data_IF_579440468997
#
_entry.id   IF_579440468997
#
_cell.length_a   1.000
_cell.length_b   1.000
_cell.length_c   1.000
_cell.angle_alpha   90.00
_cell.angle_beta   90.00
_cell.angle_gamma   90.00
#
_symmetry.space_group_name_H-M   'P 1'
#
loop_
_entity.id
_entity.type
_entity.pdbx_description
1 polymer ?
#
# COMPACT_ATOMS: atom_id res chain seq x y z
N UNK A 1 -5.25 -0.72 14.71
CA UNK A 1 -4.86 0.99 15.21
C UNK A 1 -5.27 1.68 13.80
N UNK A 2 -5.92 3.00 13.80
CA UNK A 2 -6.25 3.44 12.64
C UNK A 2 -5.74 4.10 11.18
N UNK A 3 -5.84 3.74 9.95
CA UNK A 3 -5.28 3.62 9.13
C UNK A 3 -4.79 5.36 8.94
N UNK A 4 -3.56 6.02 8.55
CA UNK A 4 -3.32 7.47 8.85
C UNK A 4 -2.43 7.40 7.04
N UNK A 5 -3.27 8.31 6.56
CA UNK A 5 -3.05 8.35 4.96
C UNK A 5 -1.66 9.28 5.04
N UNK A 6 -1.11 10.06 5.22
CA UNK A 6 0.30 10.41 5.66
C UNK A 6 1.08 9.77 5.42
N UNK A 7 1.48 8.79 7.10
CA UNK A 7 2.12 7.91 7.05
C UNK A 7 2.17 6.70 5.91
N UNK A 8 0.93 6.39 5.37
CA UNK A 8 0.48 5.59 4.05
C UNK A 8 1.60 5.98 2.85
N UNK A 9 1.17 7.19 2.60
CA UNK A 9 1.80 7.92 1.28
C UNK A 9 3.31 7.87 1.81
N UNK A 10 3.71 8.53 2.94
CA UNK A 10 5.17 8.00 3.34
C UNK A 10 5.70 6.91 3.21
N UNK A 11 5.61 6.06 3.83
CA UNK A 11 5.57 5.08 3.55
C UNK A 11 6.13 4.39 1.91
N UNK A 12 4.82 4.58 1.10
CA UNK A 12 5.01 4.25 -0.53
C UNK A 12 5.55 5.24 -1.23
N UNK A 13 5.79 6.13 -0.99
CA UNK A 13 7.05 6.89 -1.42
C UNK A 13 8.61 6.45 -0.61
N UNK A 14 8.60 6.11 0.11
CA UNK A 14 10.15 5.53 0.33
C UNK A 14 10.38 4.55 -0.64
N UNK A 15 9.14 3.62 -0.34
CA UNK A 15 9.73 2.13 -1.16
C UNK A 15 9.38 2.76 -2.99
N UNK A 16 9.03 3.65 -3.58
CA UNK A 16 9.10 3.99 -4.86
C UNK A 16 10.23 4.83 -4.90
N UNK A 17 11.03 6.03 -4.48
CA UNK A 17 11.92 6.70 -4.55
C UNK A 17 13.06 5.98 -4.02
N UNK A 18 13.56 4.59 -3.97
CA UNK A 18 14.69 3.99 -3.74
C UNK A 18 15.25 3.83 -5.06
N UNK A 19 16.27 3.99 -4.94
CA UNK A 19 17.71 3.55 -5.89
C UNK A 19 17.32 2.27 -6.68
N UNK A 20 17.18 1.68 -5.95
CA UNK A 20 17.25 -0.07 -5.77
C UNK A 20 15.21 -0.25 -6.43
N UNK A 21 14.80 -1.79 -6.35
CA UNK A 21 13.89 -1.69 -7.28
C UNK A 21 12.64 -2.56 -6.03
N UNK A 22 13.40 -2.24 -4.31
CA UNK A 22 13.06 -3.17 -3.94
C UNK A 22 13.58 -1.64 -2.29
N UNK A 23 13.46 -1.79 -1.27
CA UNK A 23 13.72 -1.59 0.05
C UNK A 23 13.65 -2.55 1.11
N UNK A 24 14.61 -2.65 1.82
CA UNK A 24 14.90 -3.32 3.19
C UNK A 24 14.15 -3.07 3.92
N UNK A 25 13.26 -3.76 4.63
CA UNK A 25 11.83 -3.01 5.74
C UNK A 25 12.37 -3.05 6.65
N UNK A 26 13.81 -3.52 7.38
CA UNK A 26 14.77 -3.03 8.20
C UNK A 26 15.31 -1.20 8.01
N UNK A 27 15.54 -0.62 6.93
CA UNK A 27 15.80 0.32 6.64
C UNK A 27 14.97 1.41 6.42
N UNK A 28 13.63 0.55 5.89
CA UNK A 28 12.07 1.73 5.78
C UNK A 28 11.56 2.36 7.33
N UNK A 29 11.56 0.73 8.17
CA UNK A 29 11.38 1.18 9.96
C UNK A 29 12.90 2.63 10.15
N UNK A 30 13.68 2.16 9.49
CA UNK A 30 14.86 3.52 10.43
C UNK A 30 14.65 4.56 9.85
N UNK A 31 14.10 4.91 8.66
CA UNK A 31 13.91 6.11 7.74
C UNK A 31 12.87 6.60 8.16
N UNK A 32 11.77 5.55 8.76
CA UNK A 32 10.47 6.16 9.04
C UNK A 32 10.79 6.87 10.47
N UNK A 33 11.33 6.19 11.25
CA UNK A 33 11.30 6.13 12.57
C UNK A 33 12.43 6.21 13.09
N UNK A 34 13.33 7.06 12.86
CA UNK A 34 14.92 6.83 13.44
C UNK A 34 15.42 6.84 15.17
N UNK A 35 14.18 7.11 15.48
CA UNK A 35 14.22 7.23 17.22
C UNK A 35 14.00 5.71 17.74
N UNK A 36 13.61 5.04 17.20
CA UNK A 36 13.11 3.57 17.58
C UNK A 36 12.32 3.76 18.66
N UNK A 37 11.65 4.48 18.38
CA UNK A 37 10.07 4.41 19.01
C UNK A 37 9.16 3.44 19.05
N UNK A 38 9.36 2.24 20.09
CA UNK A 38 8.37 1.28 19.86
C UNK A 38 6.98 1.22 19.39
N UNK A 39 6.03 2.18 19.84
CA UNK A 39 4.57 2.48 19.38
C UNK A 39 4.79 3.06 18.02
N UNK A 40 5.20 3.83 17.56
CA UNK A 40 5.89 4.39 16.15
C UNK A 40 6.24 2.98 15.15
N UNK A 41 6.85 1.74 15.63
CA UNK A 41 7.51 0.86 14.74
C UNK A 41 6.14 -0.15 15.08
N UNK A 42 4.52 0.01 15.90
CA UNK A 42 4.00 -1.13 15.39
C UNK A 42 2.80 -0.03 14.81
N UNK A 43 2.64 1.01 14.73
CA UNK A 43 2.31 1.86 13.99
C UNK A 43 2.32 1.36 12.22
N UNK A 44 3.99 1.70 12.07
CA UNK A 44 4.51 1.30 11.20
C UNK A 44 4.30 -0.19 10.12
N UNK A 45 4.24 -1.01 11.34
CA UNK A 45 4.17 -2.97 10.71
C UNK A 45 2.76 -2.65 10.73
N UNK A 46 1.40 -2.19 11.64
CA UNK A 46 -0.19 -2.19 10.69
C UNK A 46 -0.31 -1.51 9.42
N UNK A 47 0.56 -0.63 9.39
CA UNK A 47 0.65 0.07 7.82
C UNK A 47 1.05 -0.80 6.59
N UNK A 48 2.08 -1.55 6.87
CA UNK A 48 3.05 -2.14 6.23
C UNK A 48 2.19 -3.66 5.95
N UNK A 49 1.37 -3.84 7.14
CA UNK A 49 0.34 -5.44 6.80
C UNK A 49 -0.59 -5.11 6.30
N UNK A 50 -1.04 -3.69 6.16
CA UNK A 50 -2.66 -3.55 5.60
C UNK A 50 -2.02 -3.56 3.90
N UNK A 51 -0.58 -2.75 4.00
CA UNK A 51 -0.22 -2.78 2.39
C UNK A 51 0.06 -3.99 1.43
N UNK A 52 0.32 -4.66 2.46
CA UNK A 52 0.65 -5.87 1.75
C UNK A 52 -0.51 -6.73 1.61
N UNK A 53 -1.27 -7.26 2.70
CA UNK A 53 -2.81 -7.72 2.54
C UNK A 53 -3.72 -7.43 1.40
N UNK A 54 -3.47 -5.86 1.12
CA UNK A 54 -4.29 -5.49 0.06
C UNK A 54 -3.24 -5.29 -1.39
N UNK A 55 -2.53 -5.91 -1.45
CA UNK A 55 -1.32 -6.51 -2.32
C UNK A 55 -0.57 -5.31 -2.82
N UNK A 56 -0.63 -3.71 -2.43
CA UNK A 56 0.04 -2.60 -2.63
C UNK A 56 1.54 -2.68 -2.82
N UNK A 57 1.99 -3.53 -1.42
CA UNK A 57 3.41 -3.81 -1.31
C UNK A 57 3.38 -5.35 -1.19
N UNK A 58 4.74 -5.39 -1.84
CA UNK A 58 4.68 -7.40 -2.04
C UNK A 58 6.48 -7.38 -1.78
N UNK A 59 7.16 -8.89 -1.44
CA UNK A 59 7.93 -8.90 -1.24
C UNK A 59 8.91 -9.26 -2.69
N UNK A 60 10.17 -9.04 -2.88
CA UNK A 60 10.74 -8.95 -4.38
C UNK A 60 11.20 -10.48 -4.59
N UNK A 61 11.04 -11.26 -3.37
CA UNK A 61 11.65 -13.16 -3.63
C UNK A 61 10.09 -13.26 -3.76
N UNK A 62 9.57 -14.24 -4.81
CA UNK A 62 8.54 -14.71 -5.20
C UNK A 62 7.62 -16.07 -4.30
N UNK A 63 8.78 -16.64 -3.68
CA UNK A 63 8.27 -17.34 -2.39
C UNK A 63 8.08 -17.14 -1.08
N UNK A 64 8.25 -15.59 -0.41
CA UNK A 64 7.89 -15.25 0.79
C UNK A 64 6.46 -14.54 0.62
N UNK A 65 5.64 -15.01 0.99
CA UNK A 65 4.49 -14.18 1.36
C UNK A 65 4.07 -13.54 2.74
N UNK A 66 5.36 -12.73 2.91
CA UNK A 66 5.32 -11.94 3.97
C UNK A 66 6.10 -10.69 4.23
N UNK A 67 5.94 -9.69 5.20
CA UNK A 67 6.84 -8.50 5.13
C UNK A 67 7.90 -8.96 6.28
N UNK A 68 8.07 -10.04 6.75
CA UNK A 68 9.36 -10.76 7.47
C UNK A 68 9.18 -9.73 9.30
N UNK A 69 8.05 -9.36 9.39
CA UNK A 69 7.57 -8.34 10.49
C UNK A 69 6.55 -9.11 11.79
N UNK A 70 7.30 -9.57 12.80
CA UNK A 70 6.22 -10.43 13.13
C UNK A 70 5.73 -9.60 14.83
N UNK A 71 4.83 -9.67 15.31
CA UNK A 71 4.74 -9.03 17.01
C UNK A 71 4.55 -10.37 17.23
N UNK A 72 5.54 -10.40 18.60
CA UNK A 72 5.77 -11.28 19.87
C UNK A 72 4.81 -10.97 20.82
N UNK A 73 4.96 -12.44 21.32
CA UNK A 73 3.75 -12.39 22.51
C UNK A 73 4.22 -11.61 23.59
N UNK A 74 5.06 -10.35 23.94
CA UNK A 74 5.51 -9.92 24.95
C UNK A 74 5.32 -8.26 24.25
N UNK A 75 4.41 -8.37 23.17
CA UNK A 75 4.53 -7.18 22.30
C UNK A 75 5.42 -6.66 22.02
N UNK A 76 7.17 -6.61 21.39
CA UNK A 76 7.86 -6.55 20.55
C UNK A 76 7.40 -6.69 19.14
N UNK A 77 8.76 -6.15 18.76
CA UNK A 77 8.57 -6.80 17.07
C UNK A 77 9.93 -7.33 16.62
N UNK A 78 9.25 -8.11 15.90
CA UNK A 78 10.96 -9.09 15.44
C UNK A 78 10.75 -8.84 13.85
N UNK A 79 12.04 -8.09 13.55
CA UNK A 79 12.19 -7.98 11.95
C UNK A 79 13.22 -8.71 11.23
N UNK A 80 13.09 -9.44 10.96
CA UNK A 80 13.41 -10.33 9.64
C UNK A 80 13.70 -9.61 8.92
N UNK A 81 15.29 -9.64 7.97
CA UNK A 81 15.30 -8.54 6.59
C UNK A 81 14.47 -9.11 5.64
N UNK A 82 13.95 -8.47 5.12
CA UNK A 82 13.22 -8.79 3.82
C UNK A 82 13.24 -7.69 2.91
N UNK A 83 12.95 -7.87 1.37
CA UNK A 83 12.94 -7.00 0.29
C UNK A 83 11.23 -6.54 -0.31
N UNK A 84 11.34 -5.21 0.58
CA UNK A 84 9.96 -4.98 -0.18
C UNK A 84 9.76 -3.79 -1.46
N UNK A 85 8.86 -4.12 -2.80
CA UNK A 85 8.64 -3.46 -3.07
C UNK A 85 7.22 -2.92 -3.36
N UNK A 86 7.02 -1.87 -4.08
CA UNK A 86 5.52 -1.86 -4.79
C UNK A 86 5.16 -2.96 -5.94
N UNK A 87 3.94 -3.10 -5.80
CA UNK A 87 3.28 -4.12 -6.40
C UNK A 87 2.91 -3.01 -7.81
N UNK A 88 2.11 -3.22 -9.30
CA UNK A 88 1.67 -2.30 -9.77
C UNK A 88 0.46 -1.75 -9.44
N UNK A 89 -0.21 -1.82 -8.75
CA UNK A 89 -1.42 -1.88 -8.17
C UNK A 89 -0.40 -0.64 -6.95
N UNK A 90 0.14 -0.98 -6.32
CA UNK A 90 0.91 0.32 -5.30
C UNK A 90 1.60 1.43 -6.39
N UNK A 91 2.42 0.93 -7.02
CA UNK A 91 2.37 2.25 -8.19
C UNK A 91 1.40 3.21 -8.32
N UNK A 92 0.07 2.49 -9.22
CA UNK A 92 -0.78 3.15 -9.65
C UNK A 92 -1.93 4.04 -8.01
N UNK A 93 -1.48 3.49 -6.92
CA UNK A 93 -1.96 4.19 -5.72
C UNK A 93 -1.53 5.07 -5.19
N UNK A 94 0.02 5.23 -5.51
CA UNK A 94 0.44 6.38 -4.80
C UNK A 94 0.63 7.48 -6.08
N UNK A 95 0.81 7.12 -7.36
CA UNK A 95 0.14 8.00 -8.16
C UNK A 95 -1.09 9.17 -8.09
N UNK A 96 -2.08 8.09 -7.77
CA UNK A 96 -3.47 8.69 -7.60
C UNK A 96 -3.18 9.72 -6.23
N UNK A 97 -2.98 9.07 -5.58
CA UNK A 97 -2.81 9.63 -3.68
C UNK A 97 -2.19 11.31 -4.10
N UNK A 98 -0.90 11.21 -5.00
CA UNK A 98 0.03 12.41 -5.29
C UNK A 98 -1.08 13.29 -6.47
N UNK A 99 -2.17 12.85 -7.54
CA UNK A 99 -2.26 13.37 -8.70
C UNK A 99 -3.68 14.07 -7.92
N UNK A 100 -3.72 14.72 -7.29
CA UNK A 100 -4.67 16.10 -7.14
C UNK A 100 -5.61 16.53 -8.02
N UNK A 101 -5.28 16.39 -9.51
CA UNK A 101 -5.50 16.71 -10.46
C UNK A 101 -6.42 15.55 -11.28
N UNK A 102 -6.23 14.40 -10.84
CA UNK A 102 -6.77 13.16 -11.24
C UNK A 102 -8.20 12.88 -10.21
N UNK A 103 -7.88 13.32 -9.30
CA UNK A 103 -9.25 13.27 -8.29
C UNK A 103 -9.94 14.69 -8.52
N UNK A 104 -9.18 15.59 -8.56
CA UNK A 104 -10.72 16.73 -9.04
C UNK A 104 -11.46 16.62 -10.61
N UNK A 105 -10.37 15.97 -11.39
CA UNK A 105 -11.41 15.52 -12.49
C UNK A 105 -11.91 14.51 -12.62
N UNK A 106 -12.14 13.60 -11.46
CA UNK A 106 -12.86 12.28 -11.38
C UNK A 106 -14.07 12.79 -10.70
N UNK A 107 -13.39 13.58 -9.46
CA UNK A 107 -14.58 14.11 -8.54
C UNK A 107 -15.59 15.05 -9.40
N UNK A 108 -15.50 15.78 -10.38
CA UNK A 108 -16.13 16.83 -11.05
C UNK A 108 -16.90 16.00 -12.14
N UNK A 109 -17.04 14.65 -12.51
CA UNK A 109 -17.08 13.49 -13.05
C UNK A 109 -18.03 12.52 -12.30
N UNK A 110 -18.00 12.73 -11.09
CA UNK A 110 -18.21 11.48 -10.36
C UNK A 110 -19.50 12.20 -9.62
N UNK A 111 -19.47 13.53 -9.31
CA UNK A 111 -20.22 14.39 -8.08
C UNK A 111 -21.73 14.02 -8.89
N UNK A 112 -21.69 13.72 -10.01
CA UNK A 112 -23.22 14.18 -10.32
C UNK A 112 -23.80 12.47 -10.26
N UNK A 113 -23.03 11.90 -10.08
CA UNK A 113 -23.20 10.31 -9.76
C UNK A 113 -24.06 9.95 -8.35
N UNK A 114 -24.79 9.18 -8.30
CA UNK A 114 -25.30 8.64 -6.85
C UNK A 114 -24.31 8.19 -6.34
N UNK A 115 -24.38 7.62 -5.12
CA UNK A 115 -23.40 6.07 -4.43
C UNK A 115 -23.66 5.25 -4.52
N UNK A 116 -25.10 4.86 -5.16
CA UNK A 116 -25.57 4.03 -5.66
C UNK A 116 -24.80 3.55 -7.25
N UNK A 117 -24.66 4.55 -8.05
CA UNK A 117 -24.31 4.14 -9.41
C UNK A 117 -22.82 4.41 -9.23
N UNK A 118 -21.88 4.72 -8.25
CA UNK A 118 -20.77 4.73 -8.05
C UNK A 118 -20.07 3.34 -7.53
N UNK A 119 -21.21 2.86 -7.05
CA UNK A 119 -21.49 1.30 -6.44
C UNK A 119 -21.23 0.08 -7.91
N UNK A 120 -21.91 0.63 -8.77
CA UNK A 120 -22.01 -0.39 -10.24
C UNK A 120 -20.69 -0.45 -10.97
N UNK A 121 -19.90 0.64 -10.81
CA UNK A 121 -18.58 1.02 -11.50
C UNK A 121 -17.91 -0.18 -11.88
N UNK A 122 -17.52 -0.93 -10.19
CA UNK A 122 -16.50 -2.28 -10.08
C UNK A 122 -17.49 -3.65 -10.75
N UNK A 123 -18.88 -3.46 -10.42
CA UNK A 123 -19.43 -4.52 -11.00
C UNK A 123 -19.66 -4.43 -12.74
N UNK A 124 -19.42 -3.38 -12.98
CA UNK A 124 -19.60 -3.46 -14.59
C UNK A 124 -17.98 -4.12 -15.72
N UNK A 125 -17.13 -3.74 -14.95
CA UNK A 125 -15.94 -3.26 -15.14
C UNK A 125 -15.74 -4.53 -15.34
N UNK A 126 -16.06 -5.70 -14.24
CA UNK A 126 -15.61 -7.34 -13.92
C UNK A 126 -16.36 -7.42 -15.20
N UNK A 127 -17.76 -7.28 -15.44
CA UNK A 127 -18.66 -8.13 -16.60
C UNK A 127 -18.12 -7.68 -17.66
N UNK A 128 -17.42 -6.53 -18.08
CA UNK A 128 -16.95 -6.52 -19.66
C UNK A 128 -15.29 -7.31 -19.61
N UNK A 129 -14.66 -6.99 -18.14
CA UNK A 129 -13.77 -7.61 -18.42
C UNK A 129 -14.00 -9.53 -18.73
N UNK A 130 -14.92 -10.19 -18.01
CA UNK A 130 -15.36 -11.13 -18.80
C UNK A 130 -15.73 -11.57 -20.02
N UNK A 131 -16.70 -10.66 -20.28
CA UNK A 131 -16.96 -10.50 -22.14
C UNK A 131 -15.94 -10.42 -22.94
N UNK A 132 -14.73 -9.68 -22.77
CA UNK A 132 -13.49 -9.41 -23.44
C UNK A 132 -12.50 -10.28 -23.25
N UNK A 133 -12.40 -11.11 -22.32
CA UNK A 133 -11.45 -12.52 -21.90
C UNK A 133 -11.72 -13.39 -22.27
N UNK A 134 -13.30 -14.15 -22.19
CA UNK A 134 -13.49 -15.34 -22.69
C UNK A 134 -14.59 -15.55 -24.28
N UNK A 135 -14.24 -14.70 -24.81
CA UNK A 135 -14.56 -14.75 -26.16
C UNK A 135 -13.17 -14.79 -26.75
#
# INVERSE_FOLDING_TARGET
MKLDLELTKKILNFIRNESQPFIYNFDLFNKINPEKNLETDKLIWHHLDILFDKGLIKNQNQNDNDTGIDLTPNGSLTIKQKRLRLSDIGHQTIESLENDSLWKKLSRKINPLTSESIKLIPSLTIEIIKTEILN
#
